data_IF_959068982272
#
_entry.id   IF_959068982272
#
_cell.length_a   1.000
_cell.length_b   1.000
_cell.length_c   1.000
_cell.angle_alpha   90.00
_cell.angle_beta   90.00
_cell.angle_gamma   90.00
#
_symmetry.space_group_name_H-M   'P 1'
#
loop_
_entity.id
_entity.type
_entity.pdbx_description
1 polymer ?
#
# COMPACT_ATOMS: atom_id res chain seq x y z
N UNK A 1 17.71 -24.42 0.94
CA UNK A 1 16.12 -24.20 1.02
C UNK A 1 16.18 -23.15 2.17
N UNK A 2 17.56 -22.94 3.07
CA UNK A 2 17.60 -21.98 4.32
C UNK A 2 17.42 -20.42 3.78
N UNK A 3 17.85 -19.94 2.52
CA UNK A 3 17.83 -18.58 1.75
C UNK A 3 16.07 -18.38 1.58
N UNK A 4 15.05 -19.12 1.73
CA UNK A 4 13.74 -19.06 1.28
C UNK A 4 13.34 -18.45 2.59
N UNK A 5 13.62 -19.30 3.88
CA UNK A 5 13.35 -18.54 4.70
C UNK A 5 13.52 -17.24 6.04
N UNK A 6 14.68 -17.13 5.36
CA UNK A 6 15.86 -15.31 5.17
C UNK A 6 14.68 -14.66 4.36
N UNK A 7 13.86 -14.51 3.53
CA UNK A 7 13.21 -13.94 2.49
C UNK A 7 13.96 -13.80 1.64
N UNK A 8 14.84 -13.99 1.11
CA UNK A 8 15.89 -14.30 0.05
C UNK A 8 15.53 -15.09 -1.06
N UNK A 9 14.45 -14.61 -1.72
CA UNK A 9 13.78 -15.66 -2.78
C UNK A 9 14.91 -15.43 -4.25
N UNK A 10 15.59 -15.89 -5.10
CA UNK A 10 16.30 -15.65 -5.98
C UNK A 10 15.58 -15.51 -7.45
N UNK A 11 15.82 -14.70 -8.17
CA UNK A 11 15.17 -14.51 -8.99
C UNK A 11 15.04 -15.18 -10.45
N UNK A 12 15.92 -16.37 -10.50
CA UNK A 12 15.37 -17.64 -11.44
C UNK A 12 14.68 -18.35 -10.85
N UNK A 13 14.22 -18.56 -9.40
CA UNK A 13 13.29 -19.53 -8.66
C UNK A 13 11.94 -18.86 -9.17
N UNK A 14 11.78 -17.32 -9.09
CA UNK A 14 10.28 -17.24 -9.57
C UNK A 14 10.30 -16.90 -10.71
N UNK A 15 10.87 -17.14 -11.98
CA UNK A 15 10.78 -17.13 -13.25
C UNK A 15 10.59 -18.48 -13.19
N UNK A 16 11.08 -19.30 -13.08
CA UNK A 16 10.75 -20.69 -13.35
C UNK A 16 9.41 -21.12 -12.73
N UNK A 17 9.29 -20.61 -11.14
CA UNK A 17 7.73 -20.62 -10.93
C UNK A 17 6.69 -19.67 -11.41
N UNK A 18 6.85 -18.73 -12.40
CA UNK A 18 6.13 -18.38 -13.26
C UNK A 18 5.66 -18.95 -14.01
N UNK A 19 6.46 -19.89 -15.02
CA UNK A 19 6.41 -20.85 -16.04
C UNK A 19 5.65 -22.12 -15.43
N UNK A 20 5.63 -22.97 -14.41
CA UNK A 20 5.58 -24.17 -14.21
C UNK A 20 4.55 -23.91 -13.27
N UNK A 21 4.57 -22.90 -12.47
CA UNK A 21 3.15 -22.93 -11.22
C UNK A 21 4.00 -23.21 -9.89
N UNK A 22 3.36 -23.13 -9.01
CA UNK A 22 3.85 -23.15 -7.44
C UNK A 22 4.01 -24.45 -7.76
N UNK A 23 5.51 -25.38 -7.10
CA UNK A 23 6.00 -26.34 -6.64
C UNK A 23 4.56 -27.13 -5.81
N UNK A 24 4.27 -28.65 -5.70
CA UNK A 24 3.30 -28.94 -4.55
C UNK A 24 3.83 -28.52 -3.17
N UNK A 25 3.28 -28.18 -2.43
CA UNK A 25 3.34 -28.16 -1.32
C UNK A 25 3.96 -28.80 -0.45
N UNK A 26 4.96 -28.27 -0.04
CA UNK A 26 5.97 -29.05 1.25
C UNK A 26 5.00 -28.80 2.21
N UNK A 27 4.85 -29.98 2.74
CA UNK A 27 4.15 -29.97 4.36
C UNK A 27 4.99 -29.72 4.92
N UNK A 28 5.11 -28.86 5.54
CA UNK A 28 5.52 -28.79 6.69
C UNK A 28 4.62 -29.36 8.04
N UNK A 29 5.62 -30.30 8.89
CA UNK A 29 4.67 -30.96 9.92
C UNK A 29 4.35 -30.01 10.71
N UNK A 30 3.16 -29.94 11.01
CA UNK A 30 2.28 -29.15 11.71
C UNK A 30 3.37 -29.49 13.08
N UNK A 31 3.53 -28.26 13.96
CA UNK A 31 3.48 -28.20 15.21
C UNK A 31 3.13 -29.11 16.32
N UNK A 32 3.54 -30.12 17.26
CA UNK A 32 2.55 -31.41 17.92
C UNK A 32 1.73 -30.29 18.66
N UNK A 33 1.59 -29.51 19.17
CA UNK A 33 0.77 -28.81 19.53
C UNK A 33 -0.57 -28.76 18.83
N UNK A 34 -0.80 -28.29 17.30
CA UNK A 34 -1.96 -28.26 16.37
C UNK A 34 -2.27 -29.69 16.26
N UNK A 35 -1.61 -31.03 16.60
CA UNK A 35 -2.18 -32.02 16.34
C UNK A 35 -3.39 -32.25 17.72
N UNK A 36 -3.13 -31.63 18.53
CA UNK A 36 -4.10 -31.32 19.96
C UNK A 36 -5.79 -30.87 19.43
N UNK A 37 -6.81 -31.69 20.20
CA UNK A 37 -8.22 -31.12 19.78
C UNK A 37 -8.41 -30.03 20.13
N UNK A 38 -9.14 -29.50 18.64
CA UNK A 38 -9.67 -28.28 19.15
C UNK A 38 -10.23 -28.09 20.05
N UNK A 39 -10.41 -26.80 21.11
CA UNK A 39 -10.63 -26.55 22.67
C UNK A 39 -12.49 -24.83 22.27
N UNK A 40 -13.33 -25.15 22.13
CA UNK A 40 -13.54 -23.57 22.00
C UNK A 40 -13.27 -23.10 22.91
N UNK A 41 -12.54 -21.38 22.53
CA UNK A 41 -12.47 -20.39 23.47
C UNK A 41 -13.43 -19.71 23.93
N UNK A 42 -13.43 -18.82 24.91
CA UNK A 42 -14.50 -18.02 25.16
C UNK A 42 -14.41 -16.70 24.36
N UNK A 43 -15.12 -15.89 24.21
CA UNK A 43 -15.24 -14.41 23.51
C UNK A 43 -14.65 -13.50 23.95
N UNK A 44 -13.90 -13.75 25.13
CA UNK A 44 -13.04 -12.80 25.44
C UNK A 44 -11.26 -12.87 25.72
N UNK A 45 -11.00 -14.49 25.10
CA UNK A 45 -9.89 -14.89 25.38
C UNK A 45 -8.62 -14.34 23.97
N UNK A 46 -9.29 -13.75 23.26
CA UNK A 46 -8.89 -12.62 22.49
C UNK A 46 -7.89 -11.76 22.96
N UNK A 47 -8.65 -10.85 23.83
CA UNK A 47 -8.36 -9.83 24.87
C UNK A 47 -7.26 -10.07 26.33
N UNK A 48 -7.40 -11.44 26.43
CA UNK A 48 -6.39 -12.06 27.33
C UNK A 48 -5.60 -12.20 26.75
N UNK A 49 -5.43 -12.99 25.68
CA UNK A 49 -4.33 -13.26 24.91
C UNK A 49 -3.20 -12.05 23.84
N UNK A 50 -4.22 -10.71 24.05
CA UNK A 50 -3.52 -10.03 23.47
C UNK A 50 -3.68 -9.00 23.72
N UNK A 51 -3.70 -8.42 25.17
CA UNK A 51 -4.10 -7.31 25.90
C UNK A 51 -3.61 -5.76 25.41
N UNK A 52 -2.54 -5.78 24.96
CA UNK A 52 -1.40 -4.67 24.32
C UNK A 52 -2.35 -4.16 22.90
N UNK A 53 -2.97 -4.98 22.61
CA UNK A 53 -4.07 -4.46 21.40
C UNK A 53 -5.43 -3.79 21.51
N UNK A 54 -5.38 -3.93 22.74
CA UNK A 54 -7.22 -3.71 23.65
C UNK A 54 -6.92 -2.36 24.75
N UNK A 55 -5.52 -2.55 25.54
CA UNK A 55 -5.13 -1.74 26.69
C UNK A 55 -4.54 -0.06 26.21
N UNK A 56 -5.55 0.16 25.29
CA UNK A 56 -5.00 1.60 25.06
C UNK A 56 -4.04 3.04 25.05
N UNK A 57 -3.14 2.36 25.08
CA UNK A 57 -1.63 3.11 24.85
C UNK A 57 -1.79 3.68 23.60
N UNK A 58 -1.81 3.07 22.16
CA UNK A 58 -1.49 3.38 21.33
C UNK A 58 -2.92 3.46 20.34
N UNK A 59 -3.40 4.84 20.09
CA UNK A 59 -4.58 5.13 19.66
C UNK A 59 -4.87 4.47 17.90
N UNK A 60 -5.74 3.49 18.29
CA UNK A 60 -6.10 1.82 17.50
C UNK A 60 -5.18 1.06 16.88
N UNK A 61 -5.03 -0.05 16.71
CA UNK A 61 -4.72 -1.23 16.84
C UNK A 61 -3.44 -0.87 15.06
N UNK A 62 -4.28 0.04 14.07
CA UNK A 62 -3.31 0.73 13.13
C UNK A 62 -1.93 1.21 13.28
N UNK A 63 -1.97 2.05 14.56
CA UNK A 63 -0.78 2.93 15.09
C UNK A 63 0.11 2.24 16.20
N UNK A 64 -0.52 0.81 16.47
CA UNK A 64 0.24 -0.18 17.24
C UNK A 64 1.18 -1.06 15.92
N UNK A 65 0.42 -1.19 14.91
CA UNK A 65 1.55 -2.14 14.29
C UNK A 65 2.20 -0.57 12.80
N UNK A 66 1.51 0.46 12.41
CA UNK A 66 2.45 1.34 11.84
C UNK A 66 2.63 2.29 12.82
N UNK A 67 3.74 2.54 13.19
CA UNK A 67 4.40 3.43 14.09
C UNK A 67 4.73 4.96 13.12
N UNK A 68 4.31 5.84 14.33
CA UNK A 68 4.52 7.19 13.67
C UNK A 68 5.90 7.42 13.26
N UNK A 69 7.42 6.89 13.04
CA UNK A 69 7.99 6.86 12.30
C UNK A 69 7.70 6.25 10.87
N UNK A 70 7.41 5.08 11.12
CA UNK A 70 7.42 4.57 9.18
C UNK A 70 6.57 5.45 8.47
N UNK A 71 5.32 6.20 8.88
CA UNK A 71 4.43 7.30 8.15
C UNK A 71 5.54 8.04 8.08
N UNK A 72 6.81 9.02 9.05
CA UNK A 72 7.33 9.58 8.46
C UNK A 72 8.40 9.34 6.72
N UNK A 73 8.99 8.22 6.98
CA UNK A 73 9.63 7.46 6.74
C UNK A 73 9.02 7.28 5.19
N UNK A 74 8.08 6.68 5.14
CA UNK A 74 7.13 6.88 3.90
C UNK A 74 6.57 8.17 2.93
N UNK A 75 6.53 9.28 4.16
CA UNK A 75 6.84 10.37 3.60
C UNK A 75 8.02 10.96 3.00
N UNK A 76 9.10 10.90 3.65
CA UNK A 76 10.38 11.33 3.01
C UNK A 76 10.26 10.65 1.47
N UNK A 77 10.48 9.11 1.61
CA UNK A 77 10.73 8.53 0.78
C UNK A 77 9.54 8.79 -1.31
N UNK A 78 8.28 9.36 -0.57
CA UNK A 78 7.11 9.39 -1.46
C UNK A 78 7.53 11.05 -2.51
N UNK A 79 8.52 12.08 -0.95
CA UNK A 79 8.80 13.03 -1.62
C UNK A 79 10.13 12.96 -2.32
N UNK A 80 10.99 12.49 -1.84
CA UNK A 80 12.17 12.02 -2.55
C UNK A 80 11.89 11.19 -3.92
N UNK A 81 11.12 10.47 -4.76
CA UNK A 81 10.06 9.82 -5.65
C UNK A 81 9.80 11.09 -6.85
N UNK A 82 8.97 11.93 -5.87
CA UNK A 82 8.02 13.23 -6.33
C UNK A 82 9.68 13.84 -6.96
N UNK A 83 10.30 14.45 -5.87
CA UNK A 83 11.59 15.34 -6.99
C UNK A 83 12.32 14.75 -7.78
N UNK A 84 12.54 13.23 -7.61
CA UNK A 84 13.08 12.81 -8.62
C UNK A 84 12.50 12.23 -10.06
N UNK A 85 10.85 12.48 -9.79
CA UNK A 85 10.00 12.18 -11.41
C UNK A 85 9.91 13.84 -11.64
N UNK A 86 10.24 14.73 -11.82
CA UNK A 86 9.94 15.94 -11.97
C UNK A 86 10.38 15.91 -13.71
N UNK A 87 11.50 15.74 -14.31
CA UNK A 87 11.54 15.67 -15.29
C UNK A 87 10.69 15.18 -16.62
N UNK A 88 10.26 14.01 -16.24
CA UNK A 88 9.17 13.00 -16.46
C UNK A 88 7.93 13.58 -16.81
N UNK A 89 7.73 14.35 -15.91
CA UNK A 89 6.66 14.82 -15.04
C UNK A 89 5.85 16.34 -15.98
N UNK A 90 7.46 16.72 -16.53
CA UNK A 90 7.42 17.94 -17.33
C UNK A 90 7.44 17.75 -18.77
N UNK A 91 7.76 16.49 -18.90
CA UNK A 91 7.86 16.27 -20.62
C UNK A 91 6.78 15.82 -20.67
N UNK A 92 6.10 14.75 -19.92
CA UNK A 92 5.20 13.87 -20.74
C UNK A 92 3.96 15.25 -20.95
N UNK A 93 3.18 15.73 -19.92
CA UNK A 93 2.59 17.38 -20.29
C UNK A 93 3.26 18.25 -21.12
N UNK A 94 4.45 18.73 -21.46
CA UNK A 94 4.71 19.40 -22.58
C UNK A 94 4.70 18.94 -23.77
N UNK A 95 4.84 17.67 -23.98
CA UNK A 95 4.70 16.91 -25.31
C UNK A 95 3.43 16.80 -26.08
N UNK A 96 2.04 16.53 -24.57
CA UNK A 96 0.86 16.40 -24.85
C UNK A 96 0.07 18.24 -25.70
N UNK A 97 0.77 19.23 -24.80
CA UNK A 97 0.92 20.59 -24.97
C UNK A 97 1.07 20.60 -26.39
N UNK A 98 2.17 20.76 -26.87
CA UNK A 98 2.33 21.32 -27.65
C UNK A 98 2.09 19.85 -29.32
N UNK A 99 1.55 18.85 -29.27
CA UNK A 99 0.80 18.31 -29.86
C UNK A 99 -0.74 19.05 -29.96
N UNK A 100 -1.48 19.27 -29.03
CA UNK A 100 -2.34 19.92 -28.78
C UNK A 100 -2.17 21.96 -29.68
N UNK A 101 -1.41 22.45 -29.53
CA UNK A 101 -1.21 23.49 -30.18
C UNK A 101 -1.01 23.23 -31.86
N UNK A 102 -0.22 21.82 -32.15
CA UNK A 102 -0.17 22.23 -33.66
C UNK A 102 -1.51 21.21 -34.01
N UNK A 103 -2.53 20.96 -33.34
CA UNK A 103 -3.99 20.97 -33.82
C UNK A 103 -4.49 22.22 -33.72
N UNK A 104 -4.83 22.97 -32.58
CA UNK A 104 -5.60 24.06 -32.62
C UNK A 104 -4.36 25.38 -32.53
N UNK A 105 -5.05 25.84 -33.67
CA UNK A 105 -3.95 27.57 -33.64
C UNK A 105 -4.36 28.54 -32.20
N UNK A 106 -5.15 28.41 -31.60
CA UNK A 106 -5.43 30.01 -30.41
C UNK A 106 -4.87 29.27 -29.33
N UNK A 107 -4.58 27.61 -29.09
CA UNK A 107 -3.63 27.35 -28.38
C UNK A 107 -2.02 27.16 -27.89
N UNK A 108 -1.75 27.85 -26.64
CA UNK A 108 -0.24 27.99 -26.96
C UNK A 108 0.26 26.98 -26.02
N UNK A 109 1.06 26.47 -26.12
CA UNK A 109 1.62 25.77 -25.19
C UNK A 109 2.70 26.13 -24.27
N UNK A 110 2.33 25.83 -22.95
CA UNK A 110 3.34 26.19 -21.54
C UNK A 110 4.76 25.85 -21.69
N UNK A 111 6.22 26.74 -21.41
CA UNK A 111 7.35 25.83 -21.72
C UNK A 111 7.27 25.30 -20.37
N UNK A 112 8.29 24.12 -20.76
CA UNK A 112 8.76 23.29 -19.99
C UNK A 112 9.35 23.96 -18.38
N UNK A 113 9.71 25.24 -18.33
CA UNK A 113 9.94 25.84 -17.01
C UNK A 113 8.59 26.38 -16.29
N UNK A 114 7.85 26.60 -17.35
CA UNK A 114 6.57 26.84 -16.47
C UNK A 114 5.69 25.86 -16.54
N UNK A 115 5.69 24.43 -16.67
CA UNK A 115 5.41 23.73 -16.55
C UNK A 115 5.79 22.89 -15.60
N UNK A 116 7.23 23.50 -15.17
CA UNK A 116 7.97 22.89 -13.98
C UNK A 116 7.88 23.78 -12.32
N UNK A 117 7.40 24.88 -12.55
CA UNK A 117 7.08 25.50 -11.66
C UNK A 117 5.70 25.12 -10.99
N UNK A 118 4.96 24.59 -11.90
CA UNK A 118 3.19 24.51 -11.83
C UNK A 118 3.83 23.40 -11.36
N UNK A 119 4.31 22.23 -11.51
CA UNK A 119 4.69 20.84 -10.80
C UNK A 119 5.06 20.84 -9.44
N UNK A 120 6.08 22.12 -9.11
CA UNK A 120 6.91 22.26 -8.21
C UNK A 120 5.85 22.95 -6.74
N UNK A 121 4.43 23.46 -7.52
CA UNK A 121 3.98 23.92 -6.13
C UNK A 121 2.78 23.24 -5.72
N UNK A 122 2.66 22.09 -6.09
CA UNK A 122 1.96 20.87 -5.08
C UNK A 122 2.54 20.70 -3.80
N UNK A 123 1.71 20.90 -3.09
CA UNK A 123 2.20 20.80 -1.47
C UNK A 123 2.60 19.48 -1.25
N UNK A 124 3.84 19.11 -0.48
CA UNK A 124 3.97 18.38 0.48
C UNK A 124 3.45 17.15 0.84
N UNK A 125 3.44 16.14 0.47
CA UNK A 125 2.42 15.24 1.52
C UNK A 125 2.78 15.48 2.91
N UNK A 126 1.91 14.92 3.70
CA UNK A 126 2.43 14.79 5.22
C UNK A 126 1.63 13.51 5.84
N UNK A 127 2.83 13.14 6.98
CA UNK A 127 2.52 11.83 7.73
C UNK A 127 1.04 11.49 8.06
N UNK A 128 0.49 12.81 8.35
CA UNK A 128 -0.96 12.62 9.27
C UNK A 128 -2.00 12.24 7.83
N UNK A 129 -1.97 12.62 6.67
CA UNK A 129 -2.81 12.79 5.16
C UNK A 129 -2.69 11.21 5.13
N UNK A 130 -1.09 10.60 4.31
CA UNK A 130 -1.20 8.84 4.56
C UNK A 130 -2.17 8.39 5.37
N UNK A 131 -2.33 9.03 6.94
CA UNK A 131 -3.20 8.11 7.51
C UNK A 131 -4.28 8.31 7.35
N UNK A 132 -4.96 9.39 6.75
CA UNK A 132 -6.28 9.72 6.47
C UNK A 132 -6.58 8.85 4.76
N UNK A 133 -5.36 8.98 4.27
CA UNK A 133 -5.77 8.02 3.29
C UNK A 133 -5.71 6.77 3.18
N UNK A 134 -4.98 5.91 4.48
CA UNK A 134 -5.42 4.55 4.67
C UNK A 134 -6.36 4.39 5.15
N UNK A 135 -7.28 5.71 5.90
CA UNK A 135 -8.40 5.45 6.54
C UNK A 135 -9.89 5.33 5.21
N UNK A 136 -8.82 5.80 4.49
CA UNK A 136 -10.32 6.11 3.43
C UNK A 136 -10.40 4.79 2.67
N UNK A 137 -8.89 3.90 2.41
CA UNK A 137 -8.91 2.56 1.63
C UNK A 137 -9.62 1.70 2.48
N UNK A 138 -9.39 1.55 3.89
CA UNK A 138 -9.52 0.52 4.41
C UNK A 138 -11.42 0.90 4.35
N UNK A 139 -11.89 2.16 4.59
CA UNK A 139 -13.05 2.54 4.68
C UNK A 139 -13.76 2.04 3.41
N UNK A 140 -13.35 2.14 2.19
CA UNK A 140 -13.85 1.76 0.87
C UNK A 140 -13.66 0.71 0.81
N UNK A 141 -12.81 -0.70 1.34
CA UNK A 141 -13.29 -2.01 1.71
C UNK A 141 -13.99 -2.71 2.46
N UNK A 142 -14.55 -2.21 3.19
CA UNK A 142 -15.49 -2.63 4.31
C UNK A 142 -16.73 -2.52 3.67
N UNK A 143 -16.75 -1.12 3.13
CA UNK A 143 -17.97 -1.20 2.55
C UNK A 143 -17.84 -1.25 0.82
N UNK A 144 -18.53 -2.42 0.25
CA UNK A 144 -17.88 -2.37 -1.10
C UNK A 144 -19.18 -2.08 -1.42
N UNK A 145 -18.69 -0.44 -1.89
CA UNK A 145 -19.59 0.34 -2.47
C UNK A 145 -19.52 -0.79 -4.43
N UNK A 146 -20.78 -1.05 -5.08
CA UNK A 146 -20.26 -1.67 -6.44
C UNK A 146 -19.86 -0.76 -7.25
N UNK A 147 -19.81 0.55 -7.25
CA UNK A 147 -19.61 1.96 -8.22
C UNK A 147 -17.97 2.28 -8.03
N UNK A 148 -17.94 3.48 -8.75
CA UNK A 148 -16.68 4.17 -9.11
C UNK A 148 -16.13 4.36 -7.79
N UNK A 149 -14.62 4.49 -7.84
CA UNK A 149 -14.16 5.03 -6.18
C UNK A 149 -14.47 6.68 -6.09
N UNK A 150 -14.58 7.42 -7.96
CA UNK A 150 -14.87 8.57 -7.45
C UNK A 150 -16.39 8.92 -6.79
N UNK A 151 -17.19 8.00 -6.79
CA UNK A 151 -18.17 8.27 -6.23
C UNK A 151 -18.62 8.26 -4.69
N UNK A 152 -17.42 8.19 -3.73
CA UNK A 152 -17.58 8.78 -2.69
C UNK A 152 -17.31 10.47 -2.34
N UNK A 153 -16.98 10.61 -3.25
CA UNK A 153 -16.99 12.26 -3.73
C UNK A 153 -17.96 13.10 -4.38
N UNK A 154 -19.49 11.98 -4.66
CA UNK A 154 -20.30 12.83 -5.55
C UNK A 154 -20.77 13.67 -3.98
N UNK A 155 -21.80 14.51 -4.42
CA UNK A 155 -22.27 15.35 -3.00
C UNK A 155 -23.84 15.73 -3.61
N UNK A 156 -24.40 14.70 -4.70
CA UNK A 156 -25.60 14.47 -5.23
C UNK A 156 -25.93 13.18 -4.51
N UNK A 157 -27.33 13.10 -3.84
CA UNK A 157 -28.31 12.00 -3.60
C UNK A 157 -28.98 11.61 -4.86
N UNK A 158 -28.63 10.15 -5.40
CA UNK A 158 -29.16 9.82 -6.15
C UNK A 158 -30.41 8.55 -5.40
N UNK A 159 -31.51 9.01 -5.40
CA UNK A 159 -32.52 8.08 -4.82
C UNK A 159 -32.12 7.94 -3.35
N UNK A 160 -31.91 6.53 -2.86
CA UNK A 160 -31.62 5.97 -1.60
C UNK A 160 -30.21 5.93 -1.07
N UNK A 161 -29.29 6.02 -2.11
CA UNK A 161 -28.07 5.85 -1.74
C UNK A 161 -27.62 7.30 -1.00
N UNK A 162 -27.06 7.04 -0.27
CA UNK A 162 -26.16 8.42 0.94
C UNK A 162 -25.14 9.01 0.35
N UNK A 163 -24.75 10.02 0.87
CA UNK A 163 -23.73 11.32 0.22
C UNK A 163 -22.49 10.33 0.32
N UNK A 164 -21.20 11.19 -0.72
CA UNK A 164 -20.24 10.65 -0.54
C UNK A 164 -19.95 11.31 0.53
N UNK A 165 -18.93 10.60 1.45
CA UNK A 165 -18.53 11.44 3.02
C UNK A 165 -16.82 11.60 2.44
N UNK A 166 -16.28 11.15 2.13
CA UNK A 166 -14.83 11.52 1.71
C UNK A 166 -14.35 12.49 1.23
N UNK A 167 -14.94 13.58 1.11
CA UNK A 167 -14.64 14.96 0.41
C UNK A 167 -14.79 15.88 1.70
N UNK A 168 -15.30 15.20 3.11
CA UNK A 168 -15.18 15.61 4.23
C UNK A 168 -13.28 15.62 4.95
N UNK A 169 -13.06 14.54 4.59
CA UNK A 169 -11.39 14.05 5.14
C UNK A 169 -10.32 14.27 3.75
N UNK A 170 -10.42 14.13 2.80
CA UNK A 170 -9.58 14.45 1.55
C UNK A 170 -10.50 14.85 0.35
N UNK A 171 -9.60 15.72 -0.38
CA UNK A 171 -10.22 15.83 -1.90
C UNK A 171 -9.92 14.89 -2.69
N UNK A 172 -10.86 14.28 -3.72
CA UNK A 172 -10.58 13.23 -4.91
C UNK A 172 -9.27 13.62 -5.29
N UNK A 173 -8.76 15.03 -5.84
CA UNK A 173 -7.56 15.09 -6.52
C UNK A 173 -6.25 14.86 -5.89
N UNK A 174 -6.23 15.14 -4.12
CA UNK A 174 -5.61 15.13 -3.38
C UNK A 174 -4.83 13.55 -2.70
N UNK A 175 -6.08 12.84 -2.79
CA UNK A 175 -6.12 11.62 -2.87
C UNK A 175 -5.27 10.84 -3.50
N UNK A 176 -6.29 11.12 -4.78
CA UNK A 176 -4.92 10.56 -6.37
C UNK A 176 -3.31 10.97 -6.39
N UNK A 177 -3.63 12.35 -5.63
CA UNK A 177 -2.11 12.89 -6.52
C UNK A 177 -1.18 11.72 -5.19
N UNK A 178 -1.33 11.49 -3.21
CA UNK A 178 -0.87 10.44 -2.92
C UNK A 178 -0.52 9.38 -3.06
N UNK A 179 -2.19 8.70 -3.83
CA UNK A 179 -1.93 7.19 -4.59
C UNK A 179 -0.93 7.41 -5.67
N UNK A 180 -0.06 8.20 -6.56
CA UNK A 180 0.66 8.29 -7.46
C UNK A 180 1.89 8.66 -7.09
N UNK A 181 2.00 9.29 -6.07
CA UNK A 181 3.42 9.36 -5.11
C UNK A 181 3.67 9.02 -4.03
N UNK A 182 2.65 8.18 -3.43
CA UNK A 182 3.38 6.83 -2.32
C UNK A 182 4.45 6.11 -2.96
N UNK A 183 5.36 6.18 -2.40
CA UNK A 183 6.59 5.35 -2.18
C UNK A 183 6.94 4.77 -0.97
N UNK A 184 7.71 3.53 -0.61
CA UNK A 184 8.26 3.31 0.46
C UNK A 184 9.58 2.58 0.31
N UNK A 185 10.14 2.80 -0.21
CA UNK A 185 11.35 2.30 -0.13
C UNK A 185 12.31 3.24 -2.02
N UNK A 186 13.37 3.65 -1.68
CA UNK A 186 14.24 4.43 -2.76
C UNK A 186 14.51 3.08 -4.32
N UNK A 187 14.25 3.50 -5.52
CA UNK A 187 14.03 2.78 -6.61
C UNK A 187 15.49 3.02 -7.05
N UNK A 188 16.91 3.28 -6.73
CA UNK A 188 17.81 3.25 -7.43
C UNK A 188 18.85 2.44 -6.75
N UNK A 189 18.11 1.61 -4.97
CA UNK A 189 18.84 0.85 -4.07
C UNK A 189 19.37 -0.59 -5.03
N UNK A 190 20.50 -0.84 -4.66
CA UNK A 190 20.91 -2.61 -5.51
C UNK A 190 20.14 -3.45 -5.02
N UNK A 191 19.02 -3.54 -3.93
CA UNK A 191 18.27 -4.07 -3.41
C UNK A 191 17.20 -4.59 -4.49
N UNK A 192 16.71 -3.18 -5.01
CA UNK A 192 15.72 -3.37 -5.79
C UNK A 192 15.33 -4.63 -6.95
N UNK A 193 17.05 -4.62 -7.43
CA UNK A 193 17.30 -5.53 -8.22
C UNK A 193 17.13 -7.34 -8.39
N UNK A 194 17.25 -7.26 -6.70
CA UNK A 194 17.55 -8.89 -6.36
C UNK A 194 16.18 -8.85 -5.83
N UNK A 195 15.51 -8.60 -4.89
CA UNK A 195 14.47 -8.18 -4.43
C UNK A 195 12.82 -8.00 -5.06
N UNK A 196 12.15 -9.01 -5.30
CA UNK A 196 11.10 -8.12 -6.18
C UNK A 196 9.89 -7.37 -5.50
N UNK A 197 10.23 -7.96 -4.02
CA UNK A 197 8.83 -6.96 -3.13
C UNK A 197 9.91 -6.04 -2.40
N UNK A 198 11.24 -5.75 -2.65
CA UNK A 198 12.23 -4.57 -2.04
C UNK A 198 10.82 -3.23 -1.86
N UNK A 199 9.85 -2.42 -3.02
CA UNK A 199 8.80 -1.71 -2.49
C UNK A 199 8.20 -1.74 -1.74
N UNK A 200 7.61 -3.27 -1.51
CA UNK A 200 6.97 -3.03 -0.18
C UNK A 200 7.53 -3.54 1.28
N UNK A 201 9.40 -3.45 1.11
CA UNK A 201 9.59 -4.18 2.21
C UNK A 201 9.99 -3.68 3.55
N UNK A 202 9.56 -1.80 3.29
CA UNK A 202 9.62 -1.42 5.03
C UNK A 202 8.63 -1.33 5.68
N UNK A 203 7.49 -1.60 4.55
CA UNK A 203 6.24 -2.10 5.60
C UNK A 203 6.00 -3.61 5.68
N UNK A 204 6.48 -4.29 5.36
CA UNK A 204 6.34 -5.44 5.19
C UNK A 204 7.39 -5.69 6.75
N UNK A 205 8.57 -5.67 6.85
CA UNK A 205 9.30 -5.57 7.65
C UNK A 205 8.71 -5.26 9.01
N UNK A 206 7.84 -3.83 9.07
CA UNK A 206 7.56 -3.42 10.30
C UNK A 206 6.17 -3.98 10.72
N UNK A 207 5.28 -4.57 9.76
CA UNK A 207 4.27 -5.85 10.19
C UNK A 207 4.56 -6.65 11.02
N UNK A 208 5.92 -7.46 10.09
CA UNK A 208 6.32 -8.43 10.54
C UNK A 208 6.91 -8.43 12.00
N UNK A 209 7.88 -7.52 12.36
CA UNK A 209 8.46 -6.96 13.86
C UNK A 209 7.01 -7.02 14.82
N UNK A 210 6.03 -5.83 14.27
CA UNK A 210 5.01 -5.69 15.44
C UNK A 210 4.01 -6.80 15.32
N UNK A 211 4.07 -7.49 14.47
CA UNK A 211 3.24 -9.17 14.59
C UNK A 211 3.98 -9.71 15.03
N UNK A 212 5.12 -10.33 15.73
CA UNK A 212 5.93 -11.05 15.57
C UNK A 212 6.06 -10.76 17.54
N UNK A 213 5.89 -9.35 18.02
CA UNK A 213 6.03 -8.76 19.01
C UNK A 213 5.02 -9.08 20.03
N UNK A 214 3.71 -9.66 19.42
CA UNK A 214 2.55 -9.47 19.92
C UNK A 214 1.93 -10.64 20.07
N UNK A 215 2.05 -11.63 18.75
CA UNK A 215 1.60 -12.87 18.34
C UNK A 215 2.06 -14.11 19.03
N UNK A 216 1.73 -14.67 20.11
CA UNK A 216 2.15 -16.22 20.35
C UNK A 216 0.66 -17.04 19.52
N UNK A 217 1.51 -17.57 18.93
CA UNK A 217 1.26 -18.68 18.36
C UNK A 217 -0.32 -20.03 19.65
N UNK A 218 -1.34 -20.21 18.96
CA UNK A 218 -1.89 -21.02 19.77
C UNK A 218 -2.62 -22.11 19.15
N UNK A 219 -2.48 -23.18 19.59
CA UNK A 219 -3.48 -24.15 18.69
C UNK A 219 -4.53 -24.11 17.61
N UNK A 220 -5.22 -23.10 17.93
CA UNK A 220 -5.92 -22.95 17.11
C UNK A 220 -5.74 -22.29 15.69
N UNK A 221 -4.19 -22.08 15.35
CA UNK A 221 -4.07 -21.11 14.32
C UNK A 221 -3.82 -21.49 13.02
N UNK A 222 -4.99 -21.95 12.56
CA UNK A 222 -4.69 -22.70 10.89
C UNK A 222 -4.05 -21.76 10.14
N UNK A 223 -3.04 -22.10 9.45
CA UNK A 223 -2.03 -21.20 8.20
C UNK A 223 -3.39 -21.64 7.12
N UNK A 224 -4.24 -20.27 6.42
CA UNK A 224 -4.92 -20.47 5.11
C UNK A 224 -4.01 -19.15 3.96
N UNK A 225 -3.95 -20.12 3.45
CA UNK A 225 -3.34 -18.78 1.79
C UNK A 225 -4.39 -18.09 1.55
N UNK A 226 -4.18 -16.80 1.03
CA UNK A 226 -5.27 -15.99 0.49
C UNK A 226 -4.95 -16.04 -1.10
N UNK A 227 -5.92 -15.96 -1.98
CA UNK A 227 -5.75 -16.18 -3.52
C UNK A 227 -5.57 -15.12 -3.97
N UNK A 228 -4.71 -15.37 -5.37
CA UNK A 228 -3.89 -14.09 -6.24
C UNK A 228 -4.43 -12.39 -6.64
N UNK A 229 -4.11 -11.77 -6.64
CA UNK A 229 -4.15 -10.53 -7.19
C UNK A 229 -3.59 -10.81 -8.49
N UNK A 230 -5.37 -10.01 -9.39
CA UNK A 230 -4.64 -10.12 -10.98
C UNK A 230 -3.99 -8.19 -11.09
N UNK A 231 -3.08 -8.00 -11.20
CA UNK A 231 -2.47 -7.46 -11.91
C UNK A 231 -0.75 -7.42 -12.20
N UNK A 232 -0.83 -6.99 -13.66
CA UNK A 232 0.82 -7.26 -14.00
C UNK A 232 1.72 -6.64 -12.69
N UNK A 233 2.58 -7.06 -12.30
CA UNK A 233 3.76 -6.26 -12.02
C UNK A 233 4.98 -5.53 -13.66
N UNK A 234 4.72 -4.78 -13.49
CA UNK A 234 5.76 -4.52 -14.56
C UNK A 234 7.06 -4.03 -13.75
N UNK A 235 8.04 -4.73 -14.73
CA UNK A 235 9.02 -4.50 -14.07
C UNK A 235 9.66 -2.90 -14.48
N UNK A 236 10.10 -1.79 -13.82
CA UNK A 236 10.87 -0.82 -14.09
C UNK A 236 12.66 -1.00 -13.74
#
# INVERSE_FOLDING_TARGET
MESIASGIVPGNFLKEMGVNGWSELALHTPYDYLQEPFHPRSAGSVQEDYPHLYSGHSGSVLFYYLQPQLWEDITAESTDYFLASIDERVEGPHAKQVARESKHREYKAKSREAIREDVLKAPPIESRELCVFIGLVIARSIVPFKEKLANHWKTREEGAIPRGCFGRFMTRDRLMYISRNLHFSPNDDPAAKKERAWKARPVIDALQERFAAVFTPTAAAGLRRCAPHRGSLVDS
#
